data_IF_660050103795
#
_entry.id   IF_660050103795
#
_cell.length_a   1.000
_cell.length_b   1.000
_cell.length_c   1.000
_cell.angle_alpha   90.00
_cell.angle_beta   90.00
_cell.angle_gamma   90.00
#
_symmetry.space_group_name_H-M   'P 1'
#
loop_
_entity.id
_entity.type
_entity.pdbx_description
1 polymer ?
#
# COMPACT_ATOMS: atom_id res chain seq x y z
N UNK A 1 -3.37 8.99 -10.68
CA UNK A 1 -3.32 7.77 -9.89
C UNK A 1 -2.38 7.07 -10.96
N UNK A 2 -1.89 6.25 -9.62
CA UNK A 2 -0.98 5.98 -10.30
C UNK A 2 -0.61 4.12 -9.99
N UNK A 3 -1.38 3.80 -9.37
CA UNK A 3 -2.08 2.37 -9.03
C UNK A 3 -2.56 1.38 -10.02
N UNK A 4 -2.00 0.47 -10.31
CA UNK A 4 -2.70 -0.57 -11.38
C UNK A 4 -3.40 -1.67 -10.58
N UNK A 5 -2.75 -2.41 -10.02
CA UNK A 5 -2.60 -3.74 -9.21
C UNK A 5 -1.64 -3.56 -8.10
N UNK A 6 -2.46 -4.46 -7.23
CA UNK A 6 -1.24 -4.70 -5.65
C UNK A 6 -2.09 -6.25 -5.47
N UNK A 7 -1.00 -7.58 -5.96
CA UNK A 7 -0.83 -8.60 -5.54
C UNK A 7 0.08 -8.64 -3.94
N UNK A 8 -0.72 -9.44 -3.35
CA UNK A 8 -0.04 -9.99 -2.23
C UNK A 8 0.20 -11.80 -1.68
N UNK A 9 1.05 -11.82 -1.63
CA UNK A 9 1.44 -13.24 -1.95
C UNK A 9 1.89 -13.81 -0.39
N UNK A 10 1.08 -14.77 0.37
CA UNK A 10 0.66 -14.93 1.44
C UNK A 10 1.29 -16.40 1.96
N UNK A 11 1.77 -16.97 2.56
CA UNK A 11 1.33 -17.98 3.17
C UNK A 11 0.66 -18.10 4.69
N UNK A 12 -0.58 -18.24 5.31
CA UNK A 12 -1.07 -17.68 6.08
C UNK A 12 -0.20 -18.62 7.70
N UNK A 13 0.25 -19.81 7.17
CA UNK A 13 1.06 -20.39 8.43
C UNK A 13 2.09 -19.86 8.90
N UNK A 14 2.85 -19.75 7.88
CA UNK A 14 4.11 -18.83 8.66
C UNK A 14 4.35 -17.61 9.77
N UNK A 15 4.79 -17.70 10.27
CA UNK A 15 4.92 -16.98 11.70
C UNK A 15 5.02 -15.68 11.30
N UNK A 16 5.71 -14.83 10.24
CA UNK A 16 6.27 -13.89 9.63
C UNK A 16 5.38 -13.55 9.00
N UNK A 17 3.95 -13.61 8.58
CA UNK A 17 3.01 -12.83 7.47
C UNK A 17 2.39 -11.70 8.55
N UNK A 18 1.91 -11.53 9.50
CA UNK A 18 1.07 -10.50 10.27
C UNK A 18 1.49 -9.22 9.97
N UNK A 19 2.59 -8.51 9.50
CA UNK A 19 2.74 -7.33 8.91
C UNK A 19 1.79 -7.53 7.21
N UNK A 20 2.28 -8.20 6.69
CA UNK A 20 1.18 -8.43 5.07
C UNK A 20 -0.01 -8.50 5.27
N UNK A 21 0.00 -9.15 6.09
CA UNK A 21 -1.65 -9.80 6.32
C UNK A 21 -2.44 -8.58 6.72
N UNK A 22 -1.75 -7.33 7.81
CA UNK A 22 -2.33 -5.65 8.02
C UNK A 22 -2.38 -5.25 6.88
N UNK A 23 -1.08 -5.07 6.34
CA UNK A 23 -1.21 -3.72 5.27
C UNK A 23 -2.19 -4.60 4.17
N UNK A 24 -2.23 -5.53 3.86
CA UNK A 24 -3.53 -6.55 3.01
C UNK A 24 -4.81 -5.63 3.67
N UNK A 25 -5.42 -6.01 4.46
CA UNK A 25 -6.18 -5.08 5.11
C UNK A 25 -6.88 -3.61 4.53
N UNK A 26 -5.23 -2.95 5.03
CA UNK A 26 -5.02 -1.63 4.86
C UNK A 26 -5.58 -1.21 3.40
N UNK A 27 -5.03 -1.76 2.84
CA UNK A 27 -5.32 -1.66 1.18
C UNK A 27 -6.41 -2.12 0.05
N UNK A 28 -6.73 -2.92 1.18
CA UNK A 28 -8.21 -3.97 0.52
C UNK A 28 -9.74 -3.00 1.66
N UNK A 29 -9.38 -1.63 2.19
CA UNK A 29 -10.45 -1.12 2.71
C UNK A 29 -11.27 -0.37 1.82
N UNK A 30 -12.53 -0.28 2.05
CA UNK A 30 -13.27 0.39 1.17
C UNK A 30 -12.52 1.95 1.10
N UNK A 31 -12.39 2.94 2.12
CA UNK A 31 -11.55 3.68 1.93
C UNK A 31 -10.69 3.62 0.78
N UNK A 32 -9.75 2.65 0.78
CA UNK A 32 -8.63 2.33 -0.55
C UNK A 32 -9.45 2.51 -1.92
N UNK A 33 -10.58 1.24 -1.73
CA UNK A 33 -11.33 1.23 -3.21
C UNK A 33 -11.86 2.24 -3.62
N UNK A 34 -12.50 3.07 -2.78
CA UNK A 34 -12.95 4.31 -3.41
C UNK A 34 -12.40 5.05 -3.62
N UNK A 35 -10.74 5.32 -3.77
CA UNK A 35 -10.22 6.63 -4.40
C UNK A 35 -9.97 6.35 -5.58
N UNK A 36 -9.54 5.25 -6.04
CA UNK A 36 -9.19 4.45 -7.64
C UNK A 36 -10.45 2.92 -8.20
N UNK A 37 -10.96 2.82 -8.70
CA UNK A 37 -12.27 2.07 -8.81
C UNK A 37 -11.37 1.13 -9.82
N UNK A 38 -10.14 1.57 -10.41
CA UNK A 38 -9.21 0.89 -11.73
C UNK A 38 -8.49 0.16 -10.71
N UNK A 39 -7.81 0.10 -9.57
CA UNK A 39 -7.24 -0.39 -8.99
C UNK A 39 -7.20 -1.60 -8.34
N UNK A 40 -6.54 -2.88 -8.85
CA UNK A 40 -6.72 -4.42 -8.66
C UNK A 40 -5.89 -4.60 -7.42
N UNK A 41 -6.82 -5.69 -6.33
CA UNK A 41 -6.32 -5.96 -5.22
C UNK A 41 -6.36 -7.38 -5.00
N UNK A 42 -5.26 -7.65 -5.51
CA UNK A 42 -5.71 -9.39 -5.56
C UNK A 42 -4.46 -9.95 -4.38
N UNK A 43 -5.21 -11.50 -3.88
CA UNK A 43 -4.41 -12.30 -2.46
C UNK A 43 -4.01 -13.54 -3.18
N UNK A 44 -3.09 -13.72 -3.22
CA UNK A 44 -2.20 -15.30 -3.60
C UNK A 44 -1.95 -16.06 -2.55
N UNK A 45 -3.69 -16.64 -2.01
CA UNK A 45 -2.50 -17.43 -0.80
C UNK A 45 -1.91 -19.10 -0.98
N UNK A 46 -0.47 -19.54 -0.72
CA UNK A 46 0.49 -20.30 -1.60
C UNK A 46 0.44 -20.89 0.49
N UNK A 47 1.02 -22.45 0.26
CA UNK A 47 1.26 -23.40 1.29
C UNK A 47 2.88 -24.18 0.64
N UNK A 48 3.33 -23.10 0.70
CA UNK A 48 5.20 -23.94 0.26
C UNK A 48 6.10 -22.84 1.05
N UNK A 49 5.86 -22.98 2.25
CA UNK A 49 7.08 -21.70 3.10
C UNK A 49 7.58 -20.99 2.36
N UNK A 50 6.94 -20.19 1.50
CA UNK A 50 7.29 -18.86 0.76
C UNK A 50 7.33 -17.26 1.81
N UNK A 51 8.19 -16.73 1.43
CA UNK A 51 8.50 -15.10 2.27
C UNK A 51 7.13 -14.38 1.38
N UNK A 52 6.03 -13.55 2.83
CA UNK A 52 5.55 -13.20 2.12
C UNK A 52 5.84 -11.98 1.31
N UNK A 53 5.05 -11.98 -0.26
CA UNK A 53 5.38 -10.62 -0.97
C UNK A 53 4.24 -9.66 -1.38
N UNK A 54 4.57 -8.52 -1.35
CA UNK A 54 3.68 -7.74 -2.09
C UNK A 54 4.51 -7.13 -3.29
N UNK A 55 3.66 -7.10 -4.74
CA UNK A 55 3.84 -6.59 -5.91
C UNK A 55 2.54 -5.44 -5.86
N UNK A 56 3.15 -4.17 -6.40
CA UNK A 56 2.80 -3.62 -7.11
C UNK A 56 3.23 -2.90 -8.35
N UNK A 57 2.05 -3.28 -9.11
CA UNK A 57 2.24 -2.47 -10.46
C UNK A 57 1.80 -1.01 -10.62
N UNK A 58 2.29 -0.22 -10.95
CA UNK A 58 1.63 0.89 -11.22
C UNK A 58 1.38 1.13 -12.84
N UNK A 59 0.53 2.38 -13.00
CA UNK A 59 0.10 2.64 -14.54
C UNK A 59 1.30 2.66 -15.41
N UNK A 60 2.46 3.06 -15.28
CA UNK A 60 3.43 3.47 -16.64
C UNK A 60 4.18 2.01 -16.44
N UNK A 61 3.82 0.99 -15.70
CA UNK A 61 4.58 0.15 -15.90
C UNK A 61 5.45 -0.73 -15.00
N UNK A 62 6.13 0.36 -14.07
CA UNK A 62 6.81 0.04 -13.21
C UNK A 62 6.24 -0.96 -11.91
N UNK A 63 7.22 -1.39 -10.77
CA UNK A 63 7.02 -2.29 -10.32
C UNK A 63 7.54 -2.21 -9.09
N UNK A 64 6.80 -2.25 -7.99
CA UNK A 64 7.49 -2.07 -6.52
C UNK A 64 7.55 -3.36 -5.97
N UNK A 65 8.13 -4.01 -5.36
CA UNK A 65 8.35 -5.09 -4.37
C UNK A 65 8.82 -5.14 -3.19
N UNK A 66 7.68 -5.66 -2.64
CA UNK A 66 8.47 -5.39 -1.14
C UNK A 66 8.23 -7.06 -0.25
N UNK A 67 9.18 -7.97 0.52
CA UNK A 67 9.43 -9.00 1.25
C UNK A 67 9.49 -8.41 2.31
N UNK A 68 7.70 -9.24 2.57
CA UNK A 68 7.07 -8.95 3.80
C UNK A 68 7.58 -9.31 5.35
N UNK A 69 8.69 -10.46 5.18
CA UNK A 69 9.37 -11.67 6.24
C UNK A 69 9.92 -10.22 7.25
N UNK A 70 10.27 -9.13 7.00
CA UNK A 70 11.12 -8.56 7.51
C UNK A 70 10.92 -7.06 7.88
N UNK A 71 9.48 -6.57 7.37
CA UNK A 71 9.07 -5.65 7.28
C UNK A 71 7.57 -5.30 8.17
N UNK A 72 7.65 -4.44 8.53
CA UNK A 72 6.33 -4.13 9.55
C UNK A 72 5.69 -3.17 8.52
N UNK A 73 4.22 -3.02 8.83
CA UNK A 73 3.28 -2.37 8.26
C UNK A 73 3.82 -1.25 7.44
N UNK A 74 4.43 -0.50 8.94
CA UNK A 74 4.40 0.83 8.50
C UNK A 74 5.63 1.37 7.40
N UNK A 75 6.40 0.40 7.41
CA UNK A 75 7.51 0.57 6.15
C UNK A 75 6.69 0.32 4.71
N UNK A 76 6.10 -0.62 4.59
CA UNK A 76 5.69 -1.03 3.64
C UNK A 76 4.49 -0.15 3.01
N UNK A 77 3.48 0.35 4.16
CA UNK A 77 2.53 1.96 3.88
C UNK A 77 3.75 3.39 3.10
N UNK A 78 4.51 2.85 4.09
CA UNK A 78 5.41 4.61 3.56
C UNK A 78 6.31 4.29 2.65
N UNK A 79 6.73 3.07 2.01
CA UNK A 79 7.65 3.04 0.69
C UNK A 79 6.12 3.06 -0.20
N UNK A 80 5.55 2.49 -0.15
CA UNK A 80 3.83 2.95 -1.22
C UNK A 80 3.92 4.36 -1.27
N UNK A 81 3.63 4.76 -0.10
CA UNK A 81 3.67 6.18 -0.47
C UNK A 81 4.65 7.38 -1.05
N UNK A 82 5.54 6.70 -0.54
CA UNK A 82 6.58 7.46 -1.34
C UNK A 82 7.25 7.59 -2.59
N UNK A 83 6.93 6.11 -3.26
CA UNK A 83 6.35 5.93 -4.62
C UNK A 83 5.01 6.23 -5.43
N UNK A 84 3.96 6.37 -4.54
CA UNK A 84 3.46 7.34 -5.35
C UNK A 84 3.43 8.40 -5.30
N UNK A 85 3.94 9.74 -4.50
CA UNK A 85 4.16 11.19 -4.34
C UNK A 85 5.24 11.38 -5.51
N UNK A 86 6.22 10.40 -5.65
CA UNK A 86 7.12 11.04 -6.56
C UNK A 86 6.43 10.23 -8.06
N UNK A 87 5.45 9.46 -8.08
CA UNK A 87 4.11 9.64 -9.26
C UNK A 87 3.33 10.57 -9.71
N UNK A 88 3.39 11.27 -8.42
CA UNK A 88 1.56 12.23 -8.93
C UNK A 88 1.89 13.65 -9.81
N UNK A 89 1.65 13.42 -10.91
CA UNK A 89 1.98 14.71 -11.94
C UNK A 89 1.31 15.99 -11.23
N UNK A 90 1.44 16.55 -9.98
CA UNK A 90 0.47 17.08 -9.85
C UNK A 90 1.72 18.43 -9.78
N UNK A 91 1.91 19.70 -10.16
CA UNK A 91 2.83 20.78 -9.79
C UNK A 91 2.51 20.82 -7.73
N UNK A 92 4.66 20.57 -7.15
CA UNK A 92 3.94 21.09 -5.77
C UNK A 92 3.19 22.06 -5.76
N UNK A 93 2.57 22.21 -4.55
CA UNK A 93 1.77 23.30 -4.30
C UNK A 93 2.27 23.37 -2.75
N UNK A 94 2.90 24.46 -2.22
CA UNK A 94 3.09 24.49 -1.01
C UNK A 94 2.26 24.18 0.11
N UNK A 95 2.94 23.27 1.14
CA UNK A 95 2.17 23.01 2.38
C UNK A 95 0.90 23.52 2.95
N UNK A 96 -0.38 23.32 2.43
CA UNK A 96 -1.28 24.06 2.77
C UNK A 96 -1.17 23.54 4.40
N UNK A 97 -1.04 24.68 5.64
CA UNK A 97 -1.50 24.75 6.95
C UNK A 97 -3.06 24.75 7.39
N UNK A 98 -3.47 23.43 7.74
CA UNK A 98 -4.26 23.66 8.96
C UNK A 98 -4.45 22.20 10.11
N UNK A 99 -4.03 22.83 11.18
CA UNK A 99 -3.63 21.63 12.09
C UNK A 99 -5.18 21.49 12.65
N UNK A 100 -5.51 19.90 12.93
CA UNK A 100 -6.74 19.68 13.72
C UNK A 100 -6.02 18.18 14.42
N UNK A 101 -5.74 17.98 15.85
CA UNK A 101 -4.90 17.53 16.34
C UNK A 101 -5.90 16.18 16.55
N UNK A 102 -5.24 15.48 15.47
CA UNK A 102 -5.70 13.36 16.03
C UNK A 102 -5.44 12.71 14.95
N UNK A 103 -4.42 12.16 15.64
CA UNK A 103 -3.96 10.66 14.95
C UNK A 103 -3.33 10.53 13.71
N UNK A 104 -2.24 10.21 13.90
CA UNK A 104 -1.21 9.83 12.77
C UNK A 104 -1.75 8.73 10.99
N UNK A 105 -3.32 8.18 12.21
CA UNK A 105 -4.02 7.08 11.20
C UNK A 105 -4.63 7.92 10.12
N UNK A 106 -5.11 9.07 10.27
CA UNK A 106 -5.78 9.80 8.74
C UNK A 106 -4.83 10.53 7.95
N UNK A 107 -3.66 11.08 8.28
CA UNK A 107 -2.37 11.29 7.32
C UNK A 107 -2.06 10.00 6.55
N UNK A 108 -2.25 8.91 7.31
CA UNK A 108 -2.12 7.51 6.58
C UNK A 108 -2.83 7.49 5.68
N UNK A 109 -4.38 7.13 5.69
CA UNK A 109 -5.56 7.12 5.18
C UNK A 109 -5.87 8.35 3.88
N UNK A 110 -5.42 9.90 4.23
CA UNK A 110 -5.28 10.36 3.19
C UNK A 110 -4.01 10.48 2.40
N UNK A 111 -3.26 9.68 2.23
CA UNK A 111 -2.00 9.45 1.58
C UNK A 111 -2.09 8.40 0.81
N UNK A 112 -2.55 7.18 1.05
CA UNK A 112 -2.98 6.41 1.13
C UNK A 112 -4.29 6.52 0.05
N UNK A 113 -5.27 6.66 0.54
CA UNK A 113 -6.49 7.52 -0.35
C UNK A 113 -5.74 8.06 -1.82
N UNK A 114 -4.98 9.12 -1.57
CA UNK A 114 -4.20 9.84 -2.89
C UNK A 114 -3.93 9.09 -3.66
N UNK A 115 -3.42 7.82 -3.52
CA UNK A 115 -2.04 6.80 -4.07
C UNK A 115 -3.06 5.92 -4.71
N UNK A 116 -4.41 5.22 -3.74
CA UNK A 116 -5.02 3.79 -4.53
C UNK A 116 -6.58 4.87 -4.99
#
# INVERSE_FOLDING_TARGET
MAVKNIVVHICPFESNVRSTREFLVMVGSEKARSTSINCEVMTEVKHDQSEPLVDITFMDGERLMMKGARLTIKEMLTALQSRCVAKDPRPKLPPRSSPTQNTLIELFCVGICKCL
#
